data_IF_763629674259
#
_entry.id   IF_763629674259
#
_cell.length_a   1.000
_cell.length_b   1.000
_cell.length_c   1.000
_cell.angle_alpha   90.00
_cell.angle_beta   90.00
_cell.angle_gamma   90.00
#
_symmetry.space_group_name_H-M   'P 1'
#
loop_
_entity.id
_entity.type
_entity.pdbx_description
1 polymer ?
#
# COMPACT_ATOMS: atom_id res chain seq x y z
N UNK A 1 23.40 6.64 23.10
CA UNK A 1 22.81 7.50 21.86
C UNK A 1 22.80 6.70 20.23
N UNK A 2 21.24 6.43 19.85
CA UNK A 2 21.40 6.03 18.73
C UNK A 2 22.68 6.33 17.42
N UNK A 3 23.26 5.74 16.58
CA UNK A 3 24.03 5.45 15.55
C UNK A 3 23.18 6.41 14.31
N UNK A 4 23.19 7.91 14.93
CA UNK A 4 23.05 9.05 13.24
C UNK A 4 23.95 8.75 12.17
N UNK A 5 23.24 8.53 11.50
CA UNK A 5 23.37 7.92 10.40
C UNK A 5 23.49 9.52 9.53
N UNK A 6 24.51 9.93 9.00
CA UNK A 6 24.26 11.36 7.93
C UNK A 6 25.19 11.01 7.00
N UNK A 7 24.37 12.08 5.78
CA UNK A 7 24.49 12.23 4.37
C UNK A 7 24.26 12.85 3.47
N UNK A 8 25.30 13.26 2.84
CA UNK A 8 24.94 14.76 2.07
C UNK A 8 24.12 14.39 0.86
N UNK A 9 22.69 15.43 0.97
CA UNK A 9 22.02 14.99 -0.29
C UNK A 9 22.41 16.58 -1.40
N UNK A 10 22.31 16.06 -2.47
CA UNK A 10 22.14 17.26 -3.89
C UNK A 10 20.67 17.28 -4.31
N UNK A 11 20.50 17.82 -4.28
CA UNK A 11 18.94 18.25 -5.00
C UNK A 11 18.73 19.39 -5.52
N UNK A 12 17.71 19.69 -6.61
CA UNK A 12 17.51 20.66 -7.37
C UNK A 12 16.94 21.94 -6.20
N UNK A 13 17.50 22.97 -6.91
CA UNK A 13 17.13 24.28 -6.16
C UNK A 13 15.79 25.14 -5.73
N UNK A 14 15.01 24.59 -6.64
CA UNK A 14 13.40 24.43 -7.03
C UNK A 14 12.77 23.76 -5.84
N UNK A 15 13.61 22.44 -5.71
CA UNK A 15 12.91 21.54 -4.70
C UNK A 15 13.38 21.82 -2.89
N UNK A 16 14.25 21.91 -2.73
CA UNK A 16 14.89 23.19 -1.46
C UNK A 16 14.05 24.02 -1.03
N UNK A 17 13.67 24.92 -2.34
CA UNK A 17 12.95 26.46 -1.75
C UNK A 17 11.65 26.18 -1.48
N UNK A 18 11.16 24.68 -2.01
CA UNK A 18 9.92 24.53 -1.56
C UNK A 18 9.60 23.49 -0.31
N UNK A 19 11.01 22.80 0.08
CA UNK A 19 11.08 22.05 1.35
C UNK A 19 11.20 22.95 2.20
N UNK A 20 12.04 24.32 2.05
CA UNK A 20 12.00 25.09 3.26
C UNK A 20 10.93 26.14 3.56
N UNK A 21 9.94 26.14 2.59
CA UNK A 21 9.10 26.80 2.66
C UNK A 21 7.60 26.28 3.57
N UNK A 22 8.45 24.86 3.45
CA UNK A 22 7.16 23.95 4.21
C UNK A 22 7.61 23.37 5.66
N UNK A 23 9.15 23.62 5.59
CA UNK A 23 9.45 23.64 7.05
C UNK A 23 9.19 24.68 8.03
N UNK A 24 9.53 26.09 7.40
CA UNK A 24 9.02 27.72 7.50
C UNK A 24 7.99 27.59 8.28
N UNK A 25 6.47 26.92 7.26
CA UNK A 25 5.48 26.99 7.52
C UNK A 25 5.23 25.86 8.72
N UNK A 26 5.94 25.08 8.96
CA UNK A 26 5.68 23.71 10.27
C UNK A 26 6.45 24.07 11.62
N UNK A 27 6.94 25.42 11.30
CA UNK A 27 7.41 25.92 12.08
C UNK A 27 8.79 24.77 12.65
N UNK A 28 9.31 24.14 11.80
CA UNK A 28 10.60 23.58 11.82
C UNK A 28 12.01 23.73 11.09
N UNK A 29 13.17 23.03 11.71
CA UNK A 29 14.31 23.08 10.50
C UNK A 29 13.90 22.26 9.17
N UNK A 30 14.51 22.44 8.31
CA UNK A 30 14.66 21.97 6.90
C UNK A 30 14.85 20.53 7.36
N UNK A 31 15.93 19.89 7.81
CA UNK A 31 16.50 18.95 8.00
C UNK A 31 14.94 18.08 8.80
N UNK A 32 14.41 18.63 9.76
CA UNK A 32 13.49 17.92 10.36
C UNK A 32 12.00 17.71 9.75
N UNK A 33 11.62 18.45 8.69
CA UNK A 33 11.19 18.43 7.81
C UNK A 33 11.19 17.27 6.54
N UNK A 34 12.24 16.79 5.57
CA UNK A 34 13.08 16.30 5.52
C UNK A 34 12.73 14.45 5.73
N UNK A 35 13.44 14.73 7.27
CA UNK A 35 13.42 13.40 7.82
C UNK A 35 11.58 12.99 8.49
N UNK A 36 10.71 13.92 8.54
CA UNK A 36 9.26 13.78 9.16
C UNK A 36 8.32 13.64 7.55
N UNK A 37 9.36 13.86 6.44
CA UNK A 37 8.69 13.27 5.13
C UNK A 37 8.84 11.89 4.37
N UNK A 38 10.43 11.53 5.07
CA UNK A 38 11.21 10.65 4.72
C UNK A 38 10.28 9.31 5.96
N UNK A 39 10.47 9.45 7.28
CA UNK A 39 9.33 8.63 8.10
C UNK A 39 8.13 8.40 7.05
N UNK A 40 7.76 9.55 7.33
CA UNK A 40 5.93 9.43 6.60
C UNK A 40 5.87 8.42 5.44
N UNK A 41 6.73 8.54 4.83
CA UNK A 41 6.77 7.70 3.27
C UNK A 41 7.51 6.31 3.32
N UNK A 42 8.35 6.41 4.32
CA UNK A 42 8.42 4.96 4.58
C UNK A 42 7.75 4.30 5.77
N UNK A 43 7.03 4.72 6.71
CA UNK A 43 5.90 4.46 7.69
C UNK A 43 5.00 3.77 6.43
N UNK A 44 4.46 4.60 5.81
CA UNK A 44 3.42 4.22 4.56
C UNK A 44 4.06 3.14 3.68
N UNK A 45 5.41 2.65 3.44
CA UNK A 45 6.00 1.45 2.54
C UNK A 45 5.91 0.51 3.22
N UNK A 46 6.04 0.41 4.53
CA UNK A 46 6.59 -1.02 5.27
C UNK A 46 5.53 -1.85 5.83
N UNK A 47 4.06 -1.56 5.56
CA UNK A 47 3.49 -2.35 5.50
C UNK A 47 2.03 -2.72 4.69
N UNK A 48 1.90 -1.34 4.32
CA UNK A 48 1.22 -1.44 2.82
C UNK A 48 1.51 -2.45 1.28
N UNK A 49 2.01 -3.35 1.23
CA UNK A 49 1.76 -4.09 0.04
C UNK A 49 1.05 -3.45 -0.52
N UNK A 50 0.61 -2.57 -1.07
CA UNK A 50 -0.23 -1.72 -2.03
C UNK A 50 -1.24 -3.06 -2.77
N UNK A 51 -2.13 -2.86 -2.57
CA UNK A 51 -3.02 -4.07 -2.58
C UNK A 51 -3.38 -3.85 -3.91
N UNK A 52 -3.45 -2.28 -4.50
CA UNK A 52 -3.53 -1.96 -5.89
C UNK A 52 -2.48 -2.77 -7.04
N UNK A 53 -1.26 -2.88 -6.93
CA UNK A 53 -0.25 -3.77 -7.66
C UNK A 53 -0.43 -4.66 -7.32
N UNK A 54 -0.75 -5.49 -6.24
CA UNK A 54 -1.08 -6.92 -5.96
C UNK A 54 -2.32 -7.09 -6.67
N UNK A 55 -3.43 -6.44 -7.09
CA UNK A 55 -4.59 -6.44 -8.16
C UNK A 55 -4.11 -6.30 -9.88
N UNK A 56 -3.57 -5.24 -9.88
CA UNK A 56 -3.02 -5.36 -10.69
C UNK A 56 -2.13 -6.24 -11.37
N UNK A 57 -1.36 -6.92 -11.13
CA UNK A 57 -0.95 -8.39 -11.03
C UNK A 57 -1.43 -9.19 -11.53
N UNK A 58 -2.58 -9.62 -10.59
CA UNK A 58 -3.33 -10.88 -10.73
C UNK A 58 -4.22 -10.58 -12.14
N UNK A 59 -4.83 -9.33 -12.31
CA UNK A 59 -5.30 -9.15 -13.33
C UNK A 59 -4.82 -9.64 -14.80
N UNK A 60 -3.37 -9.08 -14.59
CA UNK A 60 -2.49 -8.86 -15.89
C UNK A 60 -2.32 -10.41 -16.21
N UNK A 61 -1.61 -11.42 -14.80
CA UNK A 61 -1.91 -12.88 -14.86
C UNK A 61 -2.64 -13.48 -15.60
N UNK A 62 -3.92 -12.95 -15.26
CA UNK A 62 -5.25 -13.95 -15.45
C UNK A 62 -5.19 -13.33 -16.68
N UNK A 63 -5.33 -12.46 -17.24
CA UNK A 63 -5.71 -12.34 -18.69
C UNK A 63 -4.24 -12.58 -19.66
N UNK A 64 -3.26 -13.23 -19.27
CA UNK A 64 -2.34 -14.03 -19.76
C UNK A 64 -2.50 -15.17 -19.94
N UNK A 65 -3.14 -15.81 -18.62
CA UNK A 65 -3.40 -17.62 -18.61
C UNK A 65 -5.18 -17.69 -18.50
N UNK A 66 -5.71 -17.54 -18.97
CA UNK A 66 -7.30 -17.76 -19.39
C UNK A 66 -7.61 -18.44 -18.57
N UNK A 67 -6.89 -20.06 -18.85
CA UNK A 67 -7.16 -21.45 -18.24
C UNK A 67 -7.18 -21.29 -16.65
N UNK A 68 -6.20 -20.60 -15.95
CA UNK A 68 -5.75 -20.57 -14.88
C UNK A 68 -7.06 -19.55 -13.49
N UNK A 69 -6.83 -20.09 -12.54
CA UNK A 69 -7.93 -19.14 -11.84
C UNK A 69 -6.78 -18.61 -10.44
N UNK A 70 -6.99 -17.70 -10.38
CA UNK A 70 -6.10 -17.15 -9.20
C UNK A 70 -7.10 -16.88 -8.51
N UNK A 71 -6.70 -17.02 -6.65
CA UNK A 71 -7.19 -16.91 -5.87
C UNK A 71 -6.27 -15.71 -4.99
N UNK A 72 -6.86 -14.88 -3.80
CA UNK A 72 -6.07 -14.51 -3.02
C UNK A 72 -6.53 -14.45 -1.67
N UNK A 73 -6.29 -14.42 -0.44
CA UNK A 73 -6.86 -14.59 0.37
C UNK A 73 -5.75 -13.65 2.08
N UNK A 74 -6.76 -12.93 2.51
CA UNK A 74 -6.17 -11.87 3.39
C UNK A 74 -6.50 -12.46 5.49
N UNK A 75 -5.54 -13.02 5.53
CA UNK A 75 -5.81 -13.35 7.27
C UNK A 75 -6.12 -12.25 7.98
N UNK A 76 -7.22 -12.05 8.42
CA UNK A 76 -7.66 -10.87 9.01
C UNK A 76 -8.15 -11.53 10.32
N UNK A 77 -7.38 -12.90 11.43
CA UNK A 77 -7.26 -13.30 12.61
C UNK A 77 -8.93 -13.40 12.48
N UNK A 78 -10.20 -13.84 11.64
CA UNK A 78 -11.34 -14.36 11.69
C UNK A 78 -11.45 -15.67 10.89
N UNK A 79 -11.92 -16.44 10.92
CA UNK A 79 -12.57 -17.63 9.61
C UNK A 79 -13.04 -17.07 8.63
N UNK A 80 -12.62 -16.70 7.38
CA UNK A 80 -13.48 -16.73 6.22
C UNK A 80 -14.12 -17.53 6.03
N UNK A 81 -15.55 -18.00 6.26
CA UNK A 81 -16.28 -18.79 5.71
C UNK A 81 -17.41 -18.33 4.17
N UNK A 82 -16.64 -19.44 3.35
CA UNK A 82 -17.33 -18.97 1.98
C UNK A 82 -16.19 -19.20 1.05
N UNK A 83 -16.50 -19.04 -0.46
CA UNK A 83 -15.58 -19.10 -1.44
C UNK A 83 -14.94 -17.97 -1.51
N UNK A 84 -13.46 -18.34 -1.62
CA UNK A 84 -12.54 -17.25 -1.90
C UNK A 84 -12.48 -16.25 -2.80
N UNK A 85 -12.55 -15.08 -2.96
CA UNK A 85 -12.61 -14.14 -3.93
C UNK A 85 -11.50 -14.82 -5.07
N UNK A 86 -11.82 -14.54 -6.45
CA UNK A 86 -11.36 -15.19 -7.42
C UNK A 86 -10.91 -14.85 -8.97
N UNK A 87 -9.85 -14.51 -9.76
CA UNK A 87 -10.04 -14.19 -10.79
C UNK A 87 -9.61 -15.06 -11.74
N UNK A 88 -10.72 -15.30 -12.85
CA UNK A 88 -9.92 -15.86 -14.06
C UNK A 88 -10.55 -14.91 -15.48
N UNK A 89 -9.76 -14.94 -16.09
CA UNK A 89 -9.74 -14.30 -17.66
C UNK A 89 -9.88 -12.96 -17.18
N UNK A 90 -9.34 -12.27 -16.25
CA UNK A 90 -9.42 -10.52 -16.62
C UNK A 90 -10.67 -10.53 -15.19
N UNK A 91 -11.54 -11.47 -15.14
CA UNK A 91 -12.67 -11.22 -14.41
C UNK A 91 -12.80 -11.46 -13.02
N UNK A 92 -12.88 -10.42 -12.44
CA UNK A 92 -13.10 -10.93 -10.65
C UNK A 92 -14.38 -11.94 -10.29
N UNK A 93 -14.67 -12.54 -9.58
CA UNK A 93 -15.90 -13.00 -8.75
C UNK A 93 -15.51 -13.28 -7.28
N UNK A 94 -16.68 -12.28 -6.42
CA UNK A 94 -16.49 -12.51 -5.59
C UNK A 94 -17.68 -12.96 -4.88
N UNK A 95 -17.24 -13.79 -3.57
CA UNK A 95 -18.06 -14.02 -2.39
C UNK A 95 -19.29 -13.38 -2.72
N UNK A 96 -20.75 -13.63 -2.50
CA UNK A 96 -21.60 -13.02 -2.63
C UNK A 96 -22.12 -13.03 -1.17
N UNK A 97 -22.40 -11.69 -0.33
CA UNK A 97 -22.75 -11.52 1.15
C UNK A 97 -24.45 -12.17 0.96
N UNK A 98 -24.18 -13.75 1.93
CA UNK A 98 -25.64 -13.99 1.83
C UNK A 98 -25.68 -13.85 3.38
N UNK A 99 -27.00 -12.74 3.83
CA UNK A 99 -27.20 -12.49 4.89
C UNK A 99 -27.64 -13.81 5.81
N UNK A 100 -27.16 -14.14 6.81
CA UNK A 100 -27.32 -15.23 7.29
C UNK A 100 -28.59 -15.57 7.89
N UNK A 101 -29.83 -15.99 7.51
CA UNK A 101 -30.99 -16.33 8.03
C UNK A 101 -30.96 -17.31 9.35
N UNK A 102 -30.86 -16.51 10.47
CA UNK A 102 -30.50 -17.00 11.48
C UNK A 102 -32.10 -17.94 11.45
N UNK A 103 -32.29 -19.32 11.33
CA UNK A 103 -33.62 -20.01 11.68
C UNK A 103 -33.07 -19.80 13.16
N UNK A 104 -34.40 -20.18 14.13
CA UNK A 104 -35.03 -20.14 15.22
C UNK A 104 -34.71 -21.55 16.06
#
# INVERSE_FOLDING_TARGET
MGDIHRSQYRMPFSLFEKLKAEADRAGRSVNAELVGRLERTLLGSSNEIDIRHIFEALERLSARNPEMRYTFSFNLGGELQGSSPHIQNGKWTLPANEPTTSLD
#
